data_IF_928258970671
#
_entry.id   IF_928258970671
#
_cell.length_a   1.000
_cell.length_b   1.000
_cell.length_c   1.000
_cell.angle_alpha   90.00
_cell.angle_beta   90.00
_cell.angle_gamma   90.00
#
_symmetry.space_group_name_H-M   'P 1'
#
loop_
_entity.id
_entity.type
_entity.pdbx_description
1 polymer ?
#
# COMPACT_ATOMS: atom_id res chain seq x y z
N UNK A 1 -3.51 9.96 18.26
CA UNK A 1 -2.04 9.81 17.19
C UNK A 1 -3.02 9.75 15.73
N UNK A 2 -3.27 10.32 14.52
CA UNK A 2 -4.43 10.28 13.78
C UNK A 2 -3.75 8.71 13.34
N UNK A 3 -4.78 8.06 12.38
CA UNK A 3 -4.56 6.74 12.25
C UNK A 3 -4.10 6.90 10.57
N UNK A 4 -3.63 7.95 10.31
CA UNK A 4 -3.44 8.03 8.78
C UNK A 4 -1.70 8.27 8.53
N UNK A 5 -1.91 8.91 10.17
CA UNK A 5 -0.19 9.18 10.46
C UNK A 5 0.56 8.30 10.88
N UNK A 6 -0.40 7.11 11.50
CA UNK A 6 0.66 5.68 11.72
C UNK A 6 0.74 5.36 10.14
N UNK A 7 0.01 5.29 8.80
CA UNK A 7 0.05 4.68 7.68
C UNK A 7 0.97 5.37 7.05
N UNK A 8 1.39 6.59 7.08
CA UNK A 8 2.48 7.54 6.78
C UNK A 8 3.79 7.14 7.40
N UNK A 9 4.01 7.08 8.65
CA UNK A 9 5.15 6.19 9.12
C UNK A 9 5.86 4.86 9.14
N UNK A 10 4.73 4.09 8.75
CA UNK A 10 5.23 2.81 8.49
C UNK A 10 5.46 3.03 6.81
N UNK A 11 4.52 3.17 6.36
CA UNK A 11 5.55 3.33 4.38
C UNK A 11 6.67 3.77 4.42
N UNK A 12 7.02 5.54 5.29
CA UNK A 12 8.28 5.75 5.50
C UNK A 12 9.74 4.79 6.14
N UNK A 13 9.35 4.41 6.84
CA UNK A 13 10.27 3.21 7.41
C UNK A 13 10.30 2.04 6.83
N UNK A 14 9.32 1.55 5.83
CA UNK A 14 9.31 0.45 5.01
C UNK A 14 9.75 0.84 3.59
N UNK A 15 10.24 2.75 3.14
CA UNK A 15 10.32 2.75 1.99
C UNK A 15 9.91 2.32 0.82
N UNK A 16 8.23 2.37 1.10
CA UNK A 16 6.75 2.10 0.00
C UNK A 16 6.15 3.52 -0.12
N UNK A 17 5.47 3.48 -0.95
CA UNK A 17 4.72 4.42 -1.53
C UNK A 17 3.66 4.53 -1.18
N UNK A 18 2.77 5.91 -0.92
CA UNK A 18 1.19 5.34 -0.40
C UNK A 18 0.77 6.16 -2.00
N UNK A 19 -0.55 5.35 -1.81
CA UNK A 19 -1.43 5.89 -2.80
C UNK A 19 -2.90 6.02 -2.13
N UNK A 20 -3.78 6.86 -2.42
CA UNK A 20 -5.17 6.92 -2.47
C UNK A 20 -5.98 6.94 -3.11
N UNK A 21 -5.68 6.46 -4.56
CA UNK A 21 -6.51 5.40 -5.07
C UNK A 21 -5.73 4.25 -5.94
N UNK A 22 -6.40 3.79 -6.33
CA UNK A 22 -5.43 2.17 -6.99
C UNK A 22 -5.39 2.73 -8.22
N UNK A 23 -3.93 2.78 -8.60
CA UNK A 23 -3.35 2.68 -10.24
C UNK A 23 -3.87 2.09 -11.17
N UNK A 24 -3.64 2.27 -12.09
CA UNK A 24 -4.53 1.42 -13.12
C UNK A 24 -3.46 0.08 -13.59
N UNK A 25 -4.31 -0.76 -13.90
CA UNK A 25 -3.20 -2.31 -13.91
C UNK A 25 -2.88 -3.14 -12.49
N UNK A 26 -2.74 -2.25 -11.08
CA UNK A 26 -2.00 -2.61 -10.41
C UNK A 26 -3.52 -3.33 -9.51
N UNK A 27 -3.16 -4.79 -8.91
CA UNK A 27 -4.08 -5.44 -8.18
C UNK A 27 -3.53 -5.54 -6.82
N UNK A 28 -4.87 -5.43 -5.11
CA UNK A 28 -4.62 -5.68 -4.10
C UNK A 28 -3.68 -7.20 -4.08
N UNK A 29 -3.15 -7.27 -3.26
CA UNK A 29 -2.22 -8.17 -2.54
C UNK A 29 -3.19 -9.40 -1.71
N UNK A 30 -3.41 -10.13 -2.28
CA UNK A 30 -4.17 -11.47 -1.38
C UNK A 30 -3.33 -11.61 0.03
N UNK A 31 -4.03 -12.26 1.06
CA UNK A 31 -3.32 -12.49 2.03
C UNK A 31 -2.08 -11.82 3.07
N UNK A 32 -1.99 -10.78 2.61
CA UNK A 32 -0.88 -9.66 2.95
C UNK A 32 -1.80 -9.07 4.54
N UNK A 33 -1.23 -9.33 5.35
CA UNK A 33 -1.56 -9.20 6.90
C UNK A 33 -0.84 -7.80 7.58
N UNK A 34 0.61 -7.60 6.91
CA UNK A 34 1.00 -6.82 7.62
C UNK A 34 0.57 -5.43 7.61
N UNK A 35 -0.21 -4.97 6.57
CA UNK A 35 -0.83 -3.26 6.19
C UNK A 35 -1.09 -2.92 7.13
N UNK A 36 -0.64 -1.78 7.59
CA UNK A 36 -1.89 -0.88 8.55
C UNK A 36 -2.99 -0.94 8.42
N UNK A 37 -3.80 -0.88 10.00
CA UNK A 37 -5.25 -0.31 9.99
C UNK A 37 -5.22 1.07 8.92
N UNK A 38 -6.32 0.66 8.44
CA UNK A 38 -6.85 2.06 7.40
C UNK A 38 -6.00 1.90 6.07
N UNK A 39 -5.22 0.78 5.86
CA UNK A 39 -4.96 0.62 4.17
C UNK A 39 -4.66 -0.85 3.50
N UNK A 40 -3.70 -1.35 2.84
CA UNK A 40 -3.60 -2.36 2.04
C UNK A 40 -2.86 -2.58 0.99
N UNK A 41 -2.20 -3.49 0.92
CA UNK A 41 -1.24 -3.81 -0.09
C UNK A 41 -1.29 -3.85 -1.79
N UNK A 42 -1.10 -3.19 -2.27
CA UNK A 42 -1.41 -3.38 -3.92
C UNK A 42 -0.03 -3.98 -4.88
N UNK A 43 -0.22 -4.02 -6.14
CA UNK A 43 1.16 -4.46 -6.37
C UNK A 43 0.93 -4.03 -8.12
N UNK A 44 1.84 -3.58 -8.92
CA UNK A 44 1.85 -3.62 -10.46
C UNK A 44 1.53 -4.81 -11.12
N UNK A 45 1.30 -5.92 -10.49
CA UNK A 45 1.28 -7.47 -11.06
C UNK A 45 1.66 -8.56 -11.82
N UNK A 46 3.48 -7.67 -11.77
CA UNK A 46 4.39 -8.10 -12.20
C UNK A 46 4.93 -9.13 -11.53
N UNK A 47 6.02 -10.44 -12.59
CA UNK A 47 6.54 -11.25 -12.07
C UNK A 47 7.27 -11.22 -10.45
N UNK A 48 7.77 -11.90 -9.55
CA UNK A 48 8.84 -11.43 -8.95
C UNK A 48 9.73 -12.22 -8.87
N UNK A 49 10.27 -12.97 -10.24
CA UNK A 49 11.34 -13.01 -11.03
C UNK A 49 11.53 -11.84 -12.02
N UNK A 50 11.22 -11.00 -12.40
CA UNK A 50 11.46 -9.98 -13.45
C UNK A 50 11.87 -8.92 -12.81
N UNK A 51 12.06 -8.83 -11.89
CA UNK A 51 12.93 -7.56 -10.83
C UNK A 51 11.96 -6.43 -11.33
N UNK A 52 10.67 -6.10 -11.83
CA UNK A 52 10.45 -5.47 -12.53
C UNK A 52 8.79 -4.96 -11.64
N UNK A 53 8.84 -5.90 -10.29
CA UNK A 53 7.53 -5.91 -9.54
C UNK A 53 7.78 -4.77 -8.22
N UNK A 54 6.44 -4.01 -8.19
CA UNK A 54 6.41 -3.07 -7.04
C UNK A 54 5.52 -2.81 -6.26
N UNK A 55 5.49 -2.59 -5.30
CA UNK A 55 4.63 -2.72 -4.37
C UNK A 55 4.47 -1.51 -3.30
N UNK A 56 3.07 -0.98 -3.11
CA UNK A 56 3.23 -0.12 -2.18
C UNK A 56 1.68 0.26 -1.06
N UNK A 57 1.30 0.98 -0.90
CA UNK A 57 -0.06 0.96 0.35
C UNK A 57 -1.19 1.88 -0.21
N UNK A 58 -2.32 1.40 -0.36
CA UNK A 58 -3.06 1.60 -1.01
C UNK A 58 -4.34 2.38 0.49
N UNK A 59 -4.31 3.79 1.09
CA UNK A 59 -4.88 3.93 2.20
C UNK A 59 -6.49 4.22 1.96
N UNK A 60 -7.70 3.75 2.53
CA UNK A 60 -8.86 3.41 2.68
C UNK A 60 -9.44 5.37 2.55
N UNK A 61 -10.01 5.21 2.14
CA UNK A 61 -11.05 7.14 1.79
C UNK A 61 -11.32 7.19 3.28
N UNK A 62 -11.75 6.28 4.35
CA UNK A 62 -12.91 6.48 5.26
C UNK A 62 -11.29 7.26 6.63
N UNK A 63 -9.80 6.87 6.20
CA UNK A 63 -8.55 7.32 7.06
C UNK A 63 -8.37 8.51 6.64
N UNK A 64 -8.57 9.32 5.70
CA UNK A 64 -8.34 10.74 4.85
C UNK A 64 -8.76 11.83 5.10
N UNK A 65 -10.33 11.80 6.32
CA UNK A 65 -10.85 12.28 7.13
C UNK A 65 -10.25 12.63 8.58
#
# INVERSE_FOLDING_TARGET
>A
MDEFNRIIEFAMRKDVELYTSMPSGWRRMIGALTAPRGSMWICNGKSHFSGERKTALLVKEDCLG
#
